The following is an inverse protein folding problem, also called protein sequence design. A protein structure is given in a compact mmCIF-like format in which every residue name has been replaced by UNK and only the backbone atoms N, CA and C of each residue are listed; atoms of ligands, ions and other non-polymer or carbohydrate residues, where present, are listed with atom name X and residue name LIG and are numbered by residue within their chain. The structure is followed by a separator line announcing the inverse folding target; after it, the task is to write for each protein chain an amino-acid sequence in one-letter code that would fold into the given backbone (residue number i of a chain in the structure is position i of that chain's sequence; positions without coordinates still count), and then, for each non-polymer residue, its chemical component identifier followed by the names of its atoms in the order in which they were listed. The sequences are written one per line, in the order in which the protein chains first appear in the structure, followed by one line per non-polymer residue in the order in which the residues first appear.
data_IF_663333717703
#
_entry.id   IF_663333717703
#
_cell.length_a   1.000
_cell.length_b   1.000
_cell.length_c   1.000
_cell.angle_alpha   90.00
_cell.angle_beta   90.00
_cell.angle_gamma   90.00
#
_symmetry.space_group_name_H-M   'P 1'
#
loop_
_entity.id
_entity.type
_entity.pdbx_description
1 polymer ?
#
# COMPACT_ATOMS: atom_id res chain seq x y z
N UNK A 1 8.58 -12.80 -2.66
CA UNK A 1 7.48 -12.91 -2.72
C UNK A 1 6.53 -11.83 -1.74
N UNK A 2 6.34 -10.34 -1.99
CA UNK A 2 5.75 -9.57 -1.34
C UNK A 2 4.02 -9.73 -1.28
N UNK A 3 3.69 -10.18 -1.99
CA UNK A 3 2.02 -10.53 -2.42
C UNK A 3 1.49 -11.02 -1.46
N UNK A 4 2.24 -12.82 -0.90
CA UNK A 4 1.47 -13.45 0.29
C UNK A 4 1.35 -12.36 1.40
N UNK A 5 2.45 -11.80 2.01
CA UNK A 5 2.78 -10.93 3.56
C UNK A 5 1.33 -10.27 3.01
N UNK A 6 1.58 -9.01 2.24
CA UNK A 6 0.39 -8.35 1.83
C UNK A 6 -0.83 -8.72 2.06
N UNK A 7 -1.38 -9.88 1.70
CA UNK A 7 -2.81 -10.55 1.61
C UNK A 7 -3.25 -11.16 3.05
N UNK A 8 -2.39 -11.52 4.05
CA UNK A 8 -2.67 -11.65 5.04
C UNK A 8 -2.45 -10.11 6.23
N UNK A 9 -1.22 -9.39 6.35
CA UNK A 9 -1.73 -8.06 6.27
C UNK A 9 -2.94 -7.28 6.21
N UNK A 10 -3.92 -7.81 5.13
CA UNK A 10 -5.08 -7.21 4.83
C UNK A 10 -6.29 -7.73 5.19
N UNK A 11 -6.04 -8.93 5.12
CA UNK A 11 -6.80 -10.05 5.95
C UNK A 11 -6.94 -9.50 7.60
N UNK A 12 -6.03 -9.64 8.61
CA UNK A 12 -5.60 -9.11 9.48
C UNK A 12 -6.77 -7.48 9.62
N UNK A 13 -6.05 -6.78 8.73
CA UNK A 13 -6.66 -5.48 9.12
C UNK A 13 -8.71 -5.21 8.51
N UNK A 14 -8.85 -6.43 7.87
CA UNK A 14 -10.10 -6.44 7.72
C UNK A 14 -10.67 -7.35 8.66
N UNK A 15 -10.38 -8.20 9.81
CA UNK A 15 -10.75 -8.90 10.79
C UNK A 15 -11.08 -7.77 12.41
N UNK A 16 -9.94 -6.91 12.14
CA UNK A 16 -9.91 -6.08 13.03
C UNK A 16 -10.90 -4.56 13.09
N UNK A 17 -12.06 -5.07 11.88
CA UNK A 17 -12.74 -3.65 11.29
C UNK A 17 -13.53 -3.42 12.48
N UNK A 18 -13.73 -2.47 13.14
CA UNK A 18 -14.79 -2.26 14.49
C UNK A 18 -15.86 -2.03 13.57
N UNK A 19 -17.16 -2.25 14.66
CA UNK A 19 -18.32 -1.82 14.56
C UNK A 19 -18.90 -0.28 13.69
N UNK A 20 -17.88 0.60 14.34
CA UNK A 20 -18.21 2.19 13.79
C UNK A 20 -17.48 2.06 12.48
N UNK A 21 -16.49 1.48 12.46
CA UNK A 21 -15.75 1.54 11.05
C UNK A 21 -16.86 0.97 9.94
N UNK A 22 -17.43 0.07 9.82
CA UNK A 22 -18.02 -1.32 9.14
C UNK A 22 -19.28 -0.05 8.87
N UNK A 23 -20.28 0.44 10.31
CA UNK A 23 -21.25 1.36 9.92
C UNK A 23 -21.04 2.83 9.69
N UNK A 24 -19.90 3.47 9.30
CA UNK A 24 -18.97 4.57 8.52
C UNK A 24 -18.84 3.88 7.00
N UNK A 25 -18.34 3.15 6.85
CA UNK A 25 -18.37 2.36 5.26
C UNK A 25 -20.06 2.06 5.17
N UNK A 26 -21.03 1.56 5.85
CA UNK A 26 -22.01 1.57 4.86
C UNK A 26 -23.04 3.27 4.77
N UNK A 27 -22.45 3.86 5.36
CA UNK A 27 -23.43 5.12 5.97
C UNK A 27 -22.75 6.26 4.49
N UNK A 28 -21.21 6.10 4.47
CA UNK A 28 -20.34 6.99 3.94
C UNK A 28 -20.46 7.02 2.36
N UNK A 29 -20.93 8.26 1.70
CA UNK A 29 -21.23 8.06 0.19
C UNK A 29 -20.09 8.26 -0.47
N UNK A 30 -18.85 8.37 0.16
CA UNK A 30 -17.51 8.26 -0.61
C UNK A 30 -17.26 7.22 -1.59
N UNK A 31 -16.42 7.08 -2.62
CA UNK A 31 -16.28 6.19 -3.46
C UNK A 31 -14.96 5.40 -3.30
N UNK A 32 -14.40 5.37 -2.28
CA UNK A 32 -13.01 4.99 -1.59
C UNK A 32 -12.81 5.00 0.03
N UNK A 33 -13.95 4.94 0.53
CA UNK A 33 -13.99 4.85 2.44
C UNK A 33 -13.56 3.75 2.63
N UNK A 34 -13.78 2.85 1.74
CA UNK A 34 -13.14 0.92 2.27
C UNK A 34 -11.93 1.26 2.50
N UNK A 35 -11.37 1.88 1.22
CA UNK A 35 -9.90 2.21 0.93
C UNK A 35 -9.02 2.87 2.43
N UNK A 36 -9.80 4.19 2.40
CA UNK A 36 -9.53 4.84 3.48
C UNK A 36 -9.17 4.36 5.12
N UNK A 37 -9.89 3.28 5.41
CA UNK A 37 -10.17 2.77 6.33
C UNK A 37 -9.06 1.30 6.28
N UNK A 38 -9.06 0.54 5.46
CA UNK A 38 -7.93 -0.11 5.36
C UNK A 38 -6.51 0.53 5.33
N UNK A 39 -6.22 1.64 4.88
CA UNK A 39 -4.95 2.37 4.99
C UNK A 39 -4.69 2.36 5.96
N UNK A 40 -5.56 3.56 7.17
CA UNK A 40 -5.47 3.29 8.20
C UNK A 40 -4.65 2.55 9.33
N UNK A 41 -5.94 1.10 8.64
CA UNK A 41 -5.75 -0.02 10.07
C UNK A 41 -4.64 -1.15 9.38
N UNK A 42 -4.00 -0.70 8.35
CA UNK A 42 -2.93 -1.87 7.52
C UNK A 42 -1.96 -1.13 6.98
N UNK A 43 -1.63 0.13 6.90
CA UNK A 43 -0.48 0.88 6.12
C UNK A 43 1.15 0.82 6.85
N UNK A 44 0.56 1.08 8.42
CA UNK A 44 2.19 0.52 9.05
C UNK A 44 2.99 -1.17 9.17
N UNK A 45 1.88 -1.89 9.29
CA UNK A 45 2.12 -3.14 8.88
C UNK A 45 2.48 -3.51 7.78
N UNK A 46 1.79 -3.03 6.13
CA UNK A 46 2.41 -3.02 5.02
C UNK A 46 3.77 -2.42 4.49
N UNK A 47 4.13 -1.63 5.42
CA UNK A 47 5.04 -0.63 5.35
C UNK A 47 6.20 -1.57 5.54
N UNK A 48 6.05 -2.05 6.93
CA UNK A 48 7.16 -2.66 7.28
C UNK A 48 7.36 -4.24 7.04
N UNK A 49 6.42 -4.83 6.01
CA UNK A 49 6.41 -6.12 5.98
C UNK A 49 6.62 -6.04 3.75
N UNK A 50 7.07 -4.78 3.26
CA UNK A 50 6.85 -4.72 1.92
C UNK A 50 8.68 -3.78 1.94
N UNK A 51 9.43 -3.43 2.96
CA UNK A 51 10.38 -2.57 3.11
C UNK A 51 12.00 -3.87 2.80
N UNK A 52 11.47 -4.91 3.49
CA UNK A 52 13.17 -5.92 2.95
C UNK A 52 12.90 -6.24 1.87
N UNK A 53 11.66 -6.32 0.85
CA UNK A 53 11.98 -6.76 -1.03
C UNK A 53 11.87 -6.18 -1.49
N UNK A 54 11.57 -4.28 -0.94
CA UNK A 54 11.95 -3.05 -1.53
C UNK A 54 13.58 -3.07 -1.38
N UNK A 55 14.29 -2.92 -0.30
CA UNK A 55 15.64 -2.92 0.05
C UNK A 55 16.43 -4.05 -1.11
N UNK A 56 16.05 -5.11 -1.03
CA UNK A 56 16.34 -6.03 -1.87
C UNK A 56 16.19 -5.81 -3.29
N UNK A 57 14.84 -4.75 -3.90
CA UNK A 57 15.16 -4.75 -5.15
C UNK A 57 15.76 -3.09 -5.55
N UNK A 58 15.99 -2.62 -4.82
CA UNK A 58 16.47 -1.13 -4.99
C UNK A 58 18.55 -1.47 -4.54
N UNK A 59 18.54 -2.30 -4.25
CA UNK A 59 19.85 -2.90 -3.96
C UNK A 59 20.36 -3.86 -5.05
N UNK A 60 19.54 -4.42 -5.52
CA UNK A 60 20.04 -5.31 -6.70
C UNK A 60 19.87 -4.56 -8.20
N UNK A 61 19.77 -3.42 -8.28
CA UNK A 61 19.56 -2.50 -8.80
C UNK A 61 20.44 -1.35 -8.96
N UNK A 62 21.43 -1.62 -7.32
CA UNK A 62 22.20 -0.81 -7.57
C UNK A 62 22.01 1.04 -7.15
N UNK A 63 20.40 1.49 -6.90
CA UNK A 63 20.18 2.59 -6.44
C UNK A 63 20.21 2.91 -5.07
N UNK A 64 20.37 1.95 -3.96
CA UNK A 64 20.65 2.80 -2.93
C UNK A 64 21.87 2.92 -2.75
N UNK A 65 22.93 2.39 -3.27
CA UNK A 65 24.28 2.98 -3.35
C UNK A 65 24.45 3.81 -4.40
N UNK A 66 24.10 4.38 -5.86
CA UNK A 66 23.80 5.62 -6.36
C UNK A 66 23.48 6.44 -5.55
N UNK A 67 22.11 6.34 -4.73
CA UNK A 67 21.90 7.39 -4.02
C UNK A 67 22.39 7.74 -2.73
N UNK A 68 22.83 6.82 -1.97
CA UNK A 68 23.84 6.97 -0.76
C UNK A 68 25.16 7.84 -1.19
N UNK A 69 26.13 7.46 -2.29
CA UNK A 69 27.10 8.42 -3.33
C UNK A 69 26.39 10.01 -3.74
N UNK A 70 25.44 10.19 -3.98
CA UNK A 70 24.74 11.38 -4.34
C UNK A 70 24.80 12.31 -3.46
N UNK A 71 23.79 11.37 -1.90
CA UNK A 71 23.53 12.38 -1.20
C UNK A 71 24.91 13.02 -0.64
N UNK A 72 25.80 11.94 -0.11
CA UNK A 72 27.19 12.17 0.68
C UNK A 72 27.98 13.39 -0.46
N UNK A 73 27.51 13.62 -1.45
CA UNK A 73 28.21 15.01 -1.92
C UNK A 73 27.68 16.18 -1.61
N UNK A 74 26.30 15.70 -1.89
CA UNK A 74 25.34 16.95 -1.14
C UNK A 74 25.46 17.33 -0.22
N UNK A 75 25.10 16.19 0.77
CA UNK A 75 25.56 17.27 2.24
C UNK A 75 26.87 17.28 2.83
N UNK A 76 27.81 17.46 1.75
CA UNK A 76 29.36 18.24 2.29
C UNK A 76 29.33 19.55 1.47
N UNK A 77 28.24 20.27 1.06
CA UNK A 77 28.31 21.75 0.74
C UNK A 77 27.77 22.30 1.79
N UNK A 78 28.33 23.31 2.55
CA UNK A 78 28.00 23.80 3.57
C UNK A 78 26.86 24.93 3.29
N UNK A 79 26.56 25.07 4.20
CA UNK A 79 25.10 26.34 4.14
C UNK A 79 23.69 25.63 3.15
N UNK A 80 24.33 24.35 2.91
CA UNK A 80 22.71 23.72 2.24
C UNK A 80 22.03 22.71 3.36
N UNK A 81 20.80 22.48 3.22
CA UNK A 81 20.13 21.95 4.21
C UNK A 81 20.09 20.36 3.77
N UNK A 82 20.11 19.77 4.70
CA UNK A 82 20.68 18.18 4.33
C UNK A 82 19.01 17.24 3.84
N UNK A 83 19.87 16.40 2.77
CA UNK A 83 18.56 16.09 2.44
C UNK A 83 18.61 14.51 3.62
N UNK A 84 17.34 13.98 3.10
CA UNK A 84 17.31 12.59 4.25
C UNK A 84 18.10 11.50 3.05
N UNK A 85 18.56 10.75 3.86
CA UNK A 85 19.14 9.74 3.40
C UNK A 85 18.88 8.94 2.92
N UNK A 86 17.85 8.26 3.08
CA UNK A 86 16.96 6.67 2.89
C UNK A 86 15.57 6.89 1.98
N UNK A 87 16.75 6.59 0.78
CA UNK A 87 15.87 5.99 -0.49
C UNK A 87 14.65 4.84 -0.19
N UNK A 88 15.11 4.53 0.81
CA UNK A 88 14.56 3.03 1.08
C UNK A 88 12.93 3.35 1.70
N UNK A 89 12.98 3.80 2.78
CA UNK A 89 11.70 4.78 3.16
C UNK A 89 11.15 5.58 2.26
N UNK A 90 11.66 6.39 1.52
CA UNK A 90 10.72 6.79 0.61
C UNK A 90 9.84 5.82 -0.91
N UNK A 91 10.79 5.45 -1.09
CA UNK A 91 10.58 4.21 -2.26
C UNK A 91 9.00 3.30 -1.59
N UNK A 92 9.31 2.91 -0.49
CA UNK A 92 8.07 1.75 0.67
C UNK A 92 7.16 2.71 0.82
N UNK A 93 7.17 4.19 1.20
CA UNK A 93 6.02 4.85 1.01
C UNK A 93 5.18 4.96 -0.18
N UNK A 94 6.25 5.41 -1.29
CA UNK A 94 5.48 5.14 -2.71
C UNK A 94 5.01 3.93 -2.60
N UNK A 95 5.47 3.12 -3.03
CA UNK A 95 5.26 1.57 -3.24
C UNK A 95 3.65 1.54 -2.49
N UNK A 96 3.50 1.55 -1.27
CA UNK A 96 2.09 1.63 -0.21
C UNK A 96 1.13 2.29 -0.69
N UNK A 97 1.75 3.77 -1.16
CA UNK A 97 0.55 4.95 -1.95
C UNK A 97 0.08 4.10 -2.66
N UNK A 98 1.03 3.92 -3.79
CA UNK A 98 0.78 3.40 -5.41
C UNK A 98 -0.23 2.31 -5.20
N UNK A 99 -0.41 1.37 -3.73
CA UNK A 99 -1.26 0.05 -3.63
C UNK A 99 -2.78 0.37 -3.21
N UNK A 100 -2.37 1.75 -2.21
CA UNK A 100 -3.75 1.73 -1.89
C UNK A 100 -4.45 2.88 -3.54
N UNK A 101 -3.38 3.48 -4.05
CA UNK A 101 -4.40 4.02 -5.11
C UNK A 101 -5.29 3.13 -5.90
N UNK A 102 -3.98 1.69 -6.52
CA UNK A 102 -4.76 0.68 -7.44
C UNK A 102 -6.26 0.22 -6.55
N UNK A 103 -6.28 0.24 -5.02
CA UNK A 103 -7.03 -0.57 -4.48
C UNK A 103 -8.27 0.81 -4.01
N UNK A 104 -8.34 2.11 -4.17
CA UNK A 104 -9.02 2.82 -4.19
C UNK A 104 -10.44 3.05 -5.73
N UNK A 105 -9.40 2.86 -6.63
CA UNK A 105 -9.63 2.33 -8.37
C UNK A 105 -10.59 1.18 -8.33
N UNK A 106 -10.32 0.20 -7.45
CA UNK A 106 -10.80 -0.99 -7.84
C UNK A 106 -12.28 -0.73 -6.57
N UNK A 107 -11.67 -0.28 -5.83
CA UNK A 107 -13.21 -0.17 -4.85
C UNK A 107 -14.55 0.51 -5.57
N UNK A 108 -14.12 2.12 -6.41
CA UNK A 108 -15.09 2.71 -7.36
C UNK A 108 -15.64 1.69 -8.13
N UNK A 109 -14.78 1.00 -8.86
CA UNK A 109 -15.76 -0.05 -9.84
C UNK A 109 -16.79 -0.79 -9.69
N UNK A 110 -16.38 -1.28 -8.06
CA UNK A 110 -16.90 -2.17 -7.25
C UNK A 110 -18.47 -1.37 -7.24
N UNK A 111 -18.20 -0.33 -6.30
CA UNK A 111 -19.01 0.75 -6.22
C UNK A 111 -20.16 1.25 -7.20
N UNK A 112 -19.73 1.21 -7.90
CA UNK A 112 -20.54 1.74 -9.80
C UNK A 112 -21.50 0.50 -10.19
N UNK A 113 -20.31 -1.05 -10.31
CA UNK A 113 -21.37 -1.88 -10.77
C UNK A 113 -20.86 -3.44 -9.50
N UNK A 114 -21.88 -2.98 -8.01
CA UNK A 114 -21.63 -4.32 -7.28
C UNK A 114 -21.84 -5.16 -7.92
N UNK A 115 -23.54 -5.51 -8.67
CA UNK A 115 -23.88 -6.72 -9.17
C UNK A 115 -22.98 -7.66 -10.56
N UNK A 116 -22.66 -7.06 -11.02
CA UNK A 116 -21.25 -7.34 -12.09
C UNK A 116 -20.30 -7.68 -10.78
N UNK A 117 -19.74 -7.24 -10.67
CA UNK A 117 -18.57 -7.34 -10.08
C UNK A 117 -18.60 -8.59 -8.76
N UNK A 118 -19.52 -8.75 -7.91
CA UNK A 118 -19.48 -9.61 -7.06
C UNK A 118 -20.19 -10.96 -7.67
N UNK A 119 -20.87 -10.85 -8.70
CA UNK A 119 -20.97 -11.91 -9.60
C UNK A 119 -19.70 -12.68 -10.34
N UNK A 120 -18.67 -11.81 -11.20
CA UNK A 120 -17.98 -12.06 -11.03
C UNK A 120 -16.56 -13.21 -10.34
N UNK A 121 -16.48 -11.99 -9.46
CA UNK A 121 -15.92 -12.44 -7.75
C UNK A 121 -16.34 -13.96 -7.48
N UNK A 122 -17.92 -14.11 -6.89
CA UNK A 122 -18.32 -15.06 -6.63
C UNK A 122 -17.66 -16.48 -7.78
N UNK A 123 -17.94 -16.20 -8.73
CA UNK A 123 -17.83 -17.25 -9.68
C UNK A 123 -16.17 -17.02 -9.71
N UNK A 124 -15.30 -16.47 -9.48
CA UNK A 124 -13.78 -16.69 -8.94
C UNK A 124 -13.36 -17.81 -8.46
N UNK A 125 -14.00 -17.60 -7.27
CA UNK A 125 -13.82 -17.99 -5.29
C UNK A 125 -14.22 -19.92 -5.60
N UNK A 126 -16.03 -19.11 -6.01
CA UNK A 126 -16.81 -20.62 -5.69
C UNK A 126 -17.06 -21.52 -6.85
N UNK A 127 -16.89 -20.85 -8.41
CA UNK A 127 -17.54 -21.63 -9.39
C UNK A 127 -15.93 -22.19 -10.16
N UNK A 128 -15.11 -22.74 -9.25
CA UNK A 128 -14.05 -23.87 -9.79
C UNK A 128 -14.54 -24.92 -8.94
N UNK A 129 -14.99 -25.40 -9.69
CA UNK A 129 -15.24 -26.90 -9.63
C UNK A 129 -16.04 -27.48 -11.14
#
# INVERSE_FOLDING_TARGET
AAAPAAKDIFLNALQNLSLNDALSLVTNSNKDAATLLLRKNSETALNAALRPSIVQSLDQVGANAAYGKLIARYNKIPLMTPAKTDLTDYVTAQTVDGLFVLLAQQEAKIRQNPAAQSSAILKRVFGGK
#
